data_IF_453817109674
#
_entry.id   IF_453817109674
#
_cell.length_a   1.000
_cell.length_b   1.000
_cell.length_c   1.000
_cell.angle_alpha   90.00
_cell.angle_beta   90.00
_cell.angle_gamma   90.00
#
_symmetry.space_group_name_H-M   'P 1'
#
loop_
_entity.id
_entity.type
_entity.pdbx_description
1 polymer ?
#
# COMPACT_ATOMS: atom_id res chain seq x y z
N UNK A 1 -5.09 -11.15 21.21
CA UNK A 1 -4.70 -11.24 19.90
C UNK A 1 -4.52 -12.96 19.99
N UNK A 2 -4.76 -13.82 18.35
CA UNK A 2 -3.82 -14.81 18.42
C UNK A 2 -3.04 -14.76 17.74
N UNK A 3 -1.53 -15.26 18.05
CA UNK A 3 -0.18 -15.26 17.79
C UNK A 3 -0.01 -15.72 16.46
N UNK A 4 0.35 -14.96 15.12
CA UNK A 4 0.40 -15.47 13.77
C UNK A 4 1.87 -15.64 14.06
N UNK A 5 2.14 -17.31 13.38
CA UNK A 5 3.38 -17.73 13.43
C UNK A 5 4.22 -16.91 12.26
N UNK A 6 3.71 -16.22 10.84
CA UNK A 6 3.95 -15.20 9.79
C UNK A 6 4.52 -13.73 10.43
N UNK A 7 4.67 -13.78 11.83
CA UNK A 7 5.08 -12.40 12.73
C UNK A 7 6.75 -12.39 13.08
N UNK A 8 7.04 -13.71 12.97
CA UNK A 8 8.74 -14.39 12.99
C UNK A 8 9.38 -13.74 11.52
N UNK A 9 8.79 -13.91 10.67
CA UNK A 9 9.18 -13.77 9.33
C UNK A 9 9.60 -12.70 9.03
N UNK A 10 7.96 -11.80 9.35
CA UNK A 10 8.01 -10.29 9.15
C UNK A 10 9.02 -9.39 9.53
N UNK A 11 8.95 -9.89 10.79
CA UNK A 11 9.92 -8.86 11.63
C UNK A 11 11.69 -9.17 10.87
N UNK A 12 12.00 -10.63 10.71
CA UNK A 12 13.30 -10.90 10.29
C UNK A 12 13.72 -10.22 8.78
N UNK A 13 12.30 -10.19 8.03
CA UNK A 13 12.67 -9.60 6.71
C UNK A 13 12.63 -8.08 6.91
N UNK A 14 11.77 -7.37 7.62
CA UNK A 14 12.04 -6.32 7.82
C UNK A 14 13.34 -5.36 8.31
N UNK A 15 14.22 -6.64 9.01
CA UNK A 15 15.88 -5.89 9.11
C UNK A 15 16.69 -5.86 7.81
N UNK A 16 15.88 -6.31 6.86
CA UNK A 16 17.19 -6.32 5.63
C UNK A 16 16.26 -5.61 4.45
N UNK A 17 15.19 -5.38 4.34
CA UNK A 17 13.96 -5.12 3.59
C UNK A 17 13.74 -3.68 3.55
N UNK A 18 14.03 -2.62 2.95
CA UNK A 18 13.17 -1.19 2.98
C UNK A 18 11.47 -1.44 3.15
N UNK A 19 11.34 -2.17 1.57
CA UNK A 19 9.90 -2.23 1.63
C UNK A 19 9.75 -3.92 1.87
N UNK A 20 8.54 -3.95 2.21
CA UNK A 20 7.81 -5.61 2.60
C UNK A 20 6.09 -5.67 2.05
N UNK A 21 5.64 -5.84 1.26
CA UNK A 21 5.19 -6.61 1.01
C UNK A 21 4.21 -8.11 1.07
N UNK A 22 2.82 -7.44 2.31
CA UNK A 22 2.10 -8.80 2.61
C UNK A 22 1.00 -9.25 1.99
N UNK A 23 1.38 -10.36 1.09
CA UNK A 23 -0.37 -10.32 0.53
C UNK A 23 -1.01 -11.91 0.86
N UNK A 24 -1.88 -12.57 0.31
CA UNK A 24 -2.66 -13.31 0.85
C UNK A 24 -4.20 -12.94 0.75
N UNK A 25 -5.01 -14.05 1.05
CA UNK A 25 -6.74 -13.81 0.88
C UNK A 25 -6.76 -12.92 1.68
N UNK A 26 -8.58 -12.26 1.10
CA UNK A 26 -9.31 -11.39 1.46
C UNK A 26 -9.70 -12.21 3.19
N UNK A 27 -9.83 -11.12 4.12
CA UNK A 27 -10.01 -11.49 5.37
C UNK A 27 -9.06 -12.30 6.32
N UNK A 28 -7.93 -12.60 5.36
CA UNK A 28 -7.36 -13.62 6.11
C UNK A 28 -6.62 -12.88 7.47
N UNK A 29 -6.83 -11.34 7.94
CA UNK A 29 -6.10 -10.29 9.10
C UNK A 29 -4.73 -10.11 8.68
N UNK A 30 -4.41 -9.41 7.70
CA UNK A 30 -3.01 -9.44 6.97
C UNK A 30 -3.04 -7.99 7.40
N UNK A 31 -3.68 -6.89 7.54
CA UNK A 31 -3.64 -5.76 8.42
C UNK A 31 -3.54 -5.66 10.16
N UNK A 32 -4.52 -6.70 10.47
CA UNK A 32 -4.35 -6.70 11.80
C UNK A 32 -2.60 -7.43 12.03
N UNK A 33 -1.80 -8.05 11.54
CA UNK A 33 -1.01 -8.81 11.54
C UNK A 33 0.37 -7.52 11.46
N UNK A 34 0.12 -6.70 9.96
CA UNK A 34 0.97 -5.59 10.18
C UNK A 34 1.30 -4.93 11.15
N UNK A 35 -0.40 -4.43 11.32
CA UNK A 35 -0.68 -2.74 12.75
C UNK A 35 0.44 -3.88 13.65
N UNK A 36 -0.28 -5.11 14.33
CA UNK A 36 0.49 -5.81 15.46
C UNK A 36 2.01 -5.80 15.79
N UNK A 37 2.79 -6.08 14.23
CA UNK A 37 4.28 -6.52 14.50
C UNK A 37 4.93 -5.00 14.12
N UNK A 38 4.19 -3.87 13.38
CA UNK A 38 4.69 -2.50 13.33
C UNK A 38 3.94 -1.73 13.99
N UNK A 39 3.34 -1.63 15.34
CA UNK A 39 2.93 -1.02 16.02
C UNK A 39 3.01 0.51 15.69
N UNK A 40 3.99 0.84 15.67
CA UNK A 40 4.72 2.42 16.02
C UNK A 40 4.95 3.04 15.10
N UNK A 41 4.63 2.09 13.53
CA UNK A 41 4.70 2.63 12.14
C UNK A 41 2.81 3.46 12.07
N UNK A 42 3.33 4.40 11.45
CA UNK A 42 1.71 5.45 10.73
C UNK A 42 1.15 4.22 9.85
N UNK A 43 -0.49 4.87 10.01
CA UNK A 43 -1.32 3.30 9.03
C UNK A 43 -1.98 4.25 8.24
N UNK A 44 -1.82 3.73 7.11
CA UNK A 44 -2.52 4.82 5.91
C UNK A 44 -3.24 3.93 4.79
N UNK A 45 -4.87 4.16 4.83
CA UNK A 45 -5.38 3.08 4.17
C UNK A 45 -5.50 3.96 2.68
N UNK A 46 -5.00 3.31 1.27
CA UNK A 46 -5.61 3.86 0.17
C UNK A 46 -7.14 3.43 -0.43
N UNK A 47 -7.91 2.90 0.09
CA UNK A 47 -9.34 3.12 0.03
C UNK A 47 -9.83 4.48 0.53
N UNK A 48 -8.81 4.98 1.13
CA UNK A 48 -9.56 6.60 1.01
C UNK A 48 -8.97 7.37 0.09
N UNK A 49 -10.62 8.17 -0.70
CA UNK A 49 -9.80 8.89 -1.72
C UNK A 49 -9.05 9.88 -2.01
N UNK A 50 -9.05 10.48 -0.75
CA UNK A 50 -7.71 11.74 -0.60
C UNK A 50 -6.73 11.09 -0.95
N UNK A 51 -6.24 10.21 -0.15
CA UNK A 51 -4.89 9.75 -0.07
C UNK A 51 -4.22 8.94 -0.77
N UNK A 52 -5.24 8.26 -1.69
CA UNK A 52 -4.84 7.47 -2.84
C UNK A 52 -4.95 8.77 -3.92
N UNK A 53 -5.27 9.52 -4.45
CA UNK A 53 -5.39 10.74 -5.13
C UNK A 53 -3.93 11.36 -4.95
N UNK A 54 -3.61 11.46 -3.44
CA UNK A 54 -2.52 12.62 -3.63
C UNK A 54 -0.80 11.00 -3.61
N UNK A 55 -1.58 10.22 -3.30
CA UNK A 55 0.06 8.83 -3.62
C UNK A 55 0.04 8.98 -5.16
N UNK A 56 -1.38 8.34 -5.38
CA UNK A 56 -1.14 8.61 -7.63
C UNK A 56 -0.55 9.93 -7.88
N UNK A 57 -0.96 11.14 -7.69
CA UNK A 57 -0.43 12.15 -8.39
C UNK A 57 1.18 13.22 -7.37
N UNK A 58 1.34 12.26 -6.41
CA UNK A 58 2.82 12.59 -6.20
C UNK A 58 3.23 11.83 -5.31
N UNK A 59 3.68 10.67 -5.32
CA UNK A 59 4.45 9.60 -4.97
C UNK A 59 5.56 9.73 -4.06
N UNK A 60 6.10 10.83 -4.54
CA UNK A 60 7.57 11.45 -3.72
C UNK A 60 6.81 12.08 -2.58
N UNK A 61 6.17 13.04 -2.79
CA UNK A 61 5.80 14.27 -1.95
C UNK A 61 5.34 12.94 -0.72
N UNK A 62 4.25 11.89 -1.08
CA UNK A 62 3.48 11.41 -0.14
C UNK A 62 3.83 10.35 0.50
N UNK A 63 5.08 9.57 0.30
CA UNK A 63 6.30 8.85 0.60
C UNK A 63 7.14 9.44 1.65
N UNK A 64 7.13 11.02 1.35
CA UNK A 64 8.09 11.79 2.31
C UNK A 64 7.10 12.18 3.48
N UNK A 65 6.22 12.31 3.57
CA UNK A 65 5.45 11.94 5.15
C UNK A 65 5.77 11.36 6.17
N UNK A 66 6.67 10.09 5.60
CA UNK A 66 6.84 9.03 6.56
C UNK A 66 8.16 8.84 6.68
N UNK A 67 8.59 9.48 7.47
CA UNK A 67 10.11 9.75 7.78
C UNK A 67 10.59 7.68 8.05
N UNK A 68 9.51 7.27 9.41
CA UNK A 68 9.91 6.03 10.14
C UNK A 68 9.17 5.07 9.23
N UNK A 69 9.05 5.61 7.86
CA UNK A 69 8.20 4.07 7.13
C UNK A 69 6.25 4.44 7.47
N UNK A 70 5.92 3.54 7.02
CA UNK A 70 3.81 3.39 7.65
C UNK A 70 3.91 2.19 6.47
N UNK A 71 2.85 1.96 7.41
CA UNK A 71 1.95 0.53 7.04
C UNK A 71 0.38 1.65 5.51
N UNK A 72 1.36 0.81 4.46
CA UNK A 72 -0.06 1.47 3.44
C UNK A 72 -0.75 0.19 3.42
N UNK A 73 -2.28 -0.23 3.33
CA UNK A 73 -2.76 -0.67 3.12
C UNK A 73 -3.75 -0.54 1.90
N UNK A 74 -4.45 -1.77 1.94
CA UNK A 74 -5.31 -1.98 0.13
C UNK A 74 -4.50 -1.14 -0.99
N UNK A 75 -2.91 -1.32 -0.73
CA UNK A 75 -2.05 -1.14 -2.05
C UNK A 75 -3.00 -2.04 -3.20
N UNK A 76 -3.05 -1.31 -4.43
CA UNK A 76 -3.65 -2.16 -5.34
C UNK A 76 -2.31 -1.65 -6.86
N UNK A 77 -2.24 -2.50 -7.43
CA UNK A 77 -1.01 -2.17 -8.75
C UNK A 77 -1.76 -1.72 -9.77
N UNK A 78 -1.18 -0.15 -9.51
CA UNK A 78 -1.34 0.85 -10.74
C UNK A 78 -1.91 -0.16 -12.14
N UNK A 79 -3.00 0.16 -12.58
CA UNK A 79 -3.53 -0.55 -13.55
C UNK A 79 -2.66 0.66 -14.70
N UNK A 80 -1.51 -0.03 -15.41
CA UNK A 80 -1.22 0.69 -16.71
C UNK A 80 -2.70 0.90 -17.84
N UNK A 81 -2.58 2.30 -18.12
CA UNK A 81 -4.06 2.59 -18.48
C UNK A 81 -4.37 2.21 -19.75
N UNK A 82 -4.96 1.61 -20.15
CA UNK A 82 -4.96 1.30 -21.46
C UNK A 82 -5.61 2.60 -22.12
N UNK A 83 -4.41 3.29 -22.91
CA UNK A 83 -4.76 4.29 -23.80
C UNK A 83 -6.05 4.56 -23.66
N UNK A 84 -6.62 5.97 -23.44
CA UNK A 84 -7.19 6.42 -24.10
C UNK A 84 -8.16 6.49 -24.93
N UNK A 85 -8.46 5.73 -25.59
CA UNK A 85 -8.86 5.99 -27.57
C UNK A 85 -9.95 7.41 -27.21
N UNK A 86 -9.48 8.64 -27.85
CA UNK A 86 -9.68 9.70 -27.78
C UNK A 86 -10.53 9.68 -28.98
N UNK A 87 -11.63 10.15 -28.05
CA UNK A 87 -12.78 10.77 -29.43
C UNK A 87 -11.55 11.21 -30.49
N UNK A 88 -11.99 10.81 -32.08
CA UNK A 88 -12.08 11.19 -33.09
C UNK A 88 -13.21 11.28 -33.41
N UNK A 89 -13.28 12.89 -33.12
CA UNK A 89 -14.78 13.54 -34.22
C UNK A 89 -14.17 14.04 -35.35
N UNK A 90 -14.79 13.66 -36.46
CA UNK A 90 -14.97 14.40 -37.33
C UNK A 90 -14.65 15.82 -37.70
N UNK A 91 -14.13 16.68 -38.74
CA UNK A 91 -14.88 17.01 -40.15
C UNK A 91 -13.91 16.35 -41.41
N UNK A 92 -14.21 16.74 -42.66
CA UNK A 92 -15.49 16.82 -43.03
C UNK A 92 -15.92 16.00 -43.86
#
# INVERSE_FOLDING_TARGET
MIPRQAASTLQRLAKGFPILAVTGPRQSGKTTLCKAVFAGKAYVSLENPEQREFAERDPRRFLARFSDGAILDEVQPARVGKAQRAHADRPA
#
